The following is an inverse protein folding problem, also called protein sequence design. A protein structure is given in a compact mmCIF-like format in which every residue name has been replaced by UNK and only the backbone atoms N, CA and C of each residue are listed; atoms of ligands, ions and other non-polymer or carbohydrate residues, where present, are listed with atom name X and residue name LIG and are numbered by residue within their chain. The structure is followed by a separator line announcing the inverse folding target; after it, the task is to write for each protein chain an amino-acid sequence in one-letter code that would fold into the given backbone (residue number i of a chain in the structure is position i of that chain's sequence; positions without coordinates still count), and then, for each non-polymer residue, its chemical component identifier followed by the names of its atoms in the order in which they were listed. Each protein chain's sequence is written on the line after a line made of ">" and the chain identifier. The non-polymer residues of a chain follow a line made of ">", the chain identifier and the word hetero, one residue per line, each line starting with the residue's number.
data_IF_113225161711
#
_entry.id   IF_113225161711
#
_cell.length_a   1.000
_cell.length_b   1.000
_cell.length_c   1.000
_cell.angle_alpha   90.00
_cell.angle_beta   90.00
_cell.angle_gamma   90.00
#
_symmetry.space_group_name_H-M   'P 1'
#
loop_
_entity.id
_entity.type
_entity.pdbx_description
1 polymer ?
#
# COMPACT_ATOMS: atom_id res chain seq x y z
N UNK A 1 12.55 -1.20 20.95
CA UNK A 1 13.17 -1.33 19.42
C UNK A 1 14.34 -0.90 19.28
N UNK A 2 15.49 -1.25 18.67
CA UNK A 2 16.54 -0.91 18.51
C UNK A 2 15.91 -0.76 16.68
N UNK A 3 16.52 0.52 15.97
CA UNK A 3 16.64 0.72 15.23
C UNK A 3 17.02 0.32 13.57
N UNK A 4 16.31 -1.05 13.62
CA UNK A 4 16.59 -1.77 12.70
C UNK A 4 15.66 -2.95 12.41
N UNK A 5 15.80 -4.02 11.49
CA UNK A 5 15.15 -5.13 10.94
C UNK A 5 16.41 -6.22 11.05
N UNK A 6 17.09 -6.54 11.62
CA UNK A 6 18.16 -7.59 11.58
C UNK A 6 17.56 -8.85 11.35
N UNK A 7 16.70 -8.71 12.63
CA UNK A 7 16.30 -10.24 12.85
C UNK A 7 15.07 -10.72 12.38
N UNK A 8 14.18 -9.48 11.76
CA UNK A 8 12.83 -9.55 10.68
C UNK A 8 12.77 -10.84 10.48
N UNK A 9 11.31 -11.64 9.84
CA UNK A 9 11.15 -13.06 9.25
C UNK A 9 12.11 -13.82 9.49
N UNK A 10 12.92 -14.56 10.44
CA UNK A 10 13.84 -15.09 11.02
C UNK A 10 13.55 -16.26 10.63
N UNK A 11 14.78 -17.47 9.59
CA UNK A 11 14.17 -18.28 9.22
C UNK A 11 15.12 -19.41 10.50
N UNK A 12 15.01 -20.68 11.23
CA UNK A 12 15.52 -21.78 11.89
C UNK A 12 16.79 -22.21 11.29
N UNK A 13 18.00 -21.55 11.73
CA UNK A 13 19.26 -22.11 11.60
C UNK A 13 19.75 -20.87 10.71
N UNK A 14 19.47 -19.69 10.84
CA UNK A 14 19.72 -18.37 10.01
C UNK A 14 20.11 -17.58 11.37
N UNK A 15 21.80 -17.17 11.28
CA UNK A 15 21.87 -16.30 12.70
C UNK A 15 21.28 -15.11 12.46
N UNK A 16 20.67 -14.14 11.30
CA UNK A 16 19.93 -12.98 10.86
C UNK A 16 18.50 -13.24 10.09
N UNK A 17 17.70 -11.98 10.71
CA UNK A 17 16.55 -12.20 9.27
C UNK A 17 16.62 -12.20 8.29
N UNK A 18 15.61 -12.20 7.37
CA UNK A 18 15.65 -12.01 5.70
C UNK A 18 15.40 -10.45 5.17
N UNK A 19 15.28 -9.98 4.26
CA UNK A 19 14.73 -8.91 3.44
C UNK A 19 13.52 -8.80 3.85
N UNK A 20 12.76 -9.65 3.32
CA UNK A 20 11.50 -9.73 3.84
C UNK A 20 10.84 -9.70 4.60
N UNK A 21 11.48 -9.43 5.65
CA UNK A 21 10.45 -8.75 6.85
C UNK A 21 10.38 -7.48 7.11
N UNK A 22 11.34 -6.88 6.39
CA UNK A 22 11.39 -5.20 6.10
C UNK A 22 9.48 -4.67 5.89
N UNK A 23 9.19 -5.59 5.47
CA UNK A 23 7.50 -5.49 4.78
C UNK A 23 6.71 -5.48 6.39
N UNK A 24 7.02 -6.16 7.52
CA UNK A 24 6.28 -5.91 8.84
C UNK A 24 6.54 -4.67 9.11
N UNK A 25 7.60 -3.67 8.72
CA UNK A 25 7.20 -2.64 9.41
C UNK A 25 6.44 -1.23 7.94
N UNK A 26 5.29 -2.08 7.43
CA UNK A 26 4.58 -1.60 5.95
C UNK A 26 3.40 -0.77 6.82
N UNK A 27 3.23 -0.78 8.11
CA UNK A 27 1.76 -0.01 8.67
C UNK A 27 2.46 1.40 9.05
N UNK A 28 3.97 1.61 8.96
CA UNK A 28 4.27 2.74 9.54
C UNK A 28 3.93 4.15 8.87
N UNK A 29 3.79 4.12 7.58
CA UNK A 29 2.74 5.14 6.62
C UNK A 29 1.87 5.35 7.38
N UNK A 30 1.06 4.78 7.98
CA UNK A 30 -0.25 5.34 8.64
C UNK A 30 0.05 5.51 9.72
N UNK A 31 1.06 5.43 10.87
CA UNK A 31 1.71 5.99 12.56
C UNK A 31 1.75 6.99 11.83
N UNK A 32 2.69 7.48 10.79
CA UNK A 32 3.20 8.87 10.81
C UNK A 32 2.43 9.57 10.11
N UNK A 33 1.04 9.04 9.62
CA UNK A 33 0.11 10.27 8.97
C UNK A 33 -0.57 10.14 10.38
N UNK A 34 -0.83 9.87 11.27
CA UNK A 34 -1.96 9.98 12.43
C UNK A 34 -1.32 10.76 13.71
N UNK A 35 0.08 11.08 13.41
CA UNK A 35 0.66 12.07 14.13
C UNK A 35 0.39 13.26 14.06
N UNK A 36 0.77 13.79 13.38
CA UNK A 36 -0.01 15.39 12.89
C UNK A 36 -0.97 15.35 13.45
N UNK A 37 -2.18 14.43 13.48
CA UNK A 37 -3.88 14.42 14.08
C UNK A 37 -3.61 14.62 15.60
N UNK A 38 -3.10 14.15 16.11
CA UNK A 38 -2.55 13.94 17.84
C UNK A 38 -1.86 15.27 18.39
N UNK A 39 -1.11 15.92 17.58
CA UNK A 39 -0.25 17.49 18.01
C UNK A 39 -1.09 18.24 18.70
N UNK A 40 -2.45 18.32 18.37
CA UNK A 40 -3.59 19.42 18.99
C UNK A 40 -3.97 18.94 19.88
N UNK A 41 -4.00 17.84 20.79
CA UNK A 41 -4.42 17.20 22.53
C UNK A 41 -3.20 17.74 23.27
N UNK A 42 -4.06 18.46 23.92
CA UNK A 42 -2.48 18.75 25.03
C UNK A 42 -2.02 17.79 25.78
N UNK A 43 -2.36 16.58 25.66
CA UNK A 43 -1.62 15.33 26.17
C UNK A 43 -0.39 14.66 25.23
N UNK A 44 -0.60 16.00 24.21
CA UNK A 44 0.92 15.00 23.21
C UNK A 44 1.94 15.52 23.79
N UNK A 45 2.96 14.73 23.85
CA UNK A 45 4.14 15.08 24.52
C UNK A 45 5.36 15.09 22.84
N UNK A 46 5.75 16.39 22.83
CA UNK A 46 6.33 16.45 21.74
C UNK A 46 7.88 16.16 22.43
N UNK A 47 8.72 16.00 23.27
CA UNK A 47 9.72 15.83 23.68
C UNK A 47 9.82 13.99 23.40
N UNK A 48 8.65 13.13 22.93
CA UNK A 48 8.65 12.28 23.06
C UNK A 48 8.64 11.93 21.46
N UNK A 49 7.95 12.94 20.75
CA UNK A 49 8.03 13.09 18.80
C UNK A 49 9.22 13.40 18.39
N UNK A 50 10.43 14.00 19.03
CA UNK A 50 11.97 14.63 19.03
C UNK A 50 12.42 13.12 19.50
N UNK A 51 12.45 12.04 20.13
CA UNK A 51 13.18 11.09 20.76
C UNK A 51 12.44 10.16 19.47
N UNK A 52 11.56 10.26 18.88
CA UNK A 52 11.10 9.57 17.63
C UNK A 52 11.49 9.71 16.45
N UNK A 53 11.47 10.72 15.94
CA UNK A 53 12.23 11.35 15.01
C UNK A 53 13.79 10.71 14.90
N UNK A 54 14.37 11.08 15.88
CA UNK A 54 15.98 10.55 15.85
C UNK A 54 16.08 9.17 16.13
N UNK A 55 15.16 8.44 16.50
CA UNK A 55 14.60 6.82 15.97
C UNK A 55 14.50 6.74 14.61
N UNK A 56 14.07 7.50 13.80
CA UNK A 56 13.52 6.93 12.74
C UNK A 56 14.64 7.39 11.59
N UNK A 57 15.03 8.56 12.21
CA UNK A 57 16.79 8.98 11.47
C UNK A 57 17.59 7.87 11.36
N UNK A 58 17.82 7.24 12.69
CA UNK A 58 18.37 5.64 12.81
C UNK A 58 18.03 4.81 11.99
N UNK A 59 16.59 4.54 11.98
CA UNK A 59 16.23 3.30 11.09
C UNK A 59 16.19 3.74 9.74
N UNK A 60 15.72 5.06 9.52
CA UNK A 60 16.09 4.92 7.61
C UNK A 60 17.37 4.85 7.00
N UNK A 61 18.27 5.31 8.06
CA UNK A 61 20.05 4.87 7.72
C UNK A 61 20.03 3.44 7.53
N UNK A 62 19.78 2.77 8.53
CA UNK A 62 19.65 1.36 8.00
C UNK A 62 19.51 0.91 6.77
N UNK A 63 18.01 0.94 6.83
CA UNK A 63 17.05 0.55 5.73
C UNK A 63 17.76 0.86 4.60
N UNK A 64 18.08 2.34 4.19
CA UNK A 64 18.84 2.70 3.25
C UNK A 64 20.75 1.98 2.98
N UNK A 65 21.34 1.87 3.88
CA UNK A 65 22.42 1.52 4.00
C UNK A 65 22.89 0.17 3.89
N UNK A 66 22.00 -0.98 5.05
CA UNK A 66 22.39 -2.13 4.61
C UNK A 66 21.92 -3.18 3.61
N UNK A 67 22.57 -4.03 3.45
CA UNK A 67 22.30 -5.33 2.55
C UNK A 67 21.05 -5.62 2.22
N UNK A 68 20.14 -5.99 4.08
CA UNK A 68 19.32 -6.71 3.98
C UNK A 68 18.38 -5.40 3.39
N UNK A 69 18.25 -3.79 3.33
CA UNK A 69 17.70 -3.00 3.25
C UNK A 69 17.58 -2.84 1.92
N UNK A 70 18.51 -2.63 1.05
CA UNK A 70 18.67 -2.91 -0.40
C UNK A 70 18.18 -4.29 -1.34
N UNK A 71 18.60 -5.09 -0.25
CA UNK A 71 18.11 -6.12 -1.31
C UNK A 71 16.60 -6.73 -1.27
N UNK A 72 15.78 -5.60 0.14
CA UNK A 72 14.41 -5.18 -0.09
C UNK A 72 14.14 -4.40 -0.93
N UNK A 73 14.37 -2.96 -1.45
CA UNK A 73 14.70 -1.89 -2.36
C UNK A 73 14.42 -2.54 -3.63
N UNK A 74 15.40 -3.55 -4.26
CA UNK A 74 15.60 -4.12 -5.19
C UNK A 74 14.15 -5.20 -5.05
N UNK A 75 14.15 -5.41 -4.92
CA UNK A 75 12.72 -6.37 -4.66
C UNK A 75 11.87 -6.21 -5.85
N UNK A 76 11.37 -6.96 -6.93
CA UNK A 76 10.60 -6.71 -8.07
C UNK A 76 9.00 -7.11 -7.62
N UNK A 77 8.48 -7.44 -6.83
CA UNK A 77 7.46 -7.19 -6.17
C UNK A 77 6.57 -6.32 -4.92
N UNK A 78 5.39 -6.58 -4.70
CA UNK A 78 5.03 -5.93 -3.40
C UNK A 78 5.52 -5.65 -2.45
N UNK A 79 7.12 -6.83 -2.33
CA UNK A 79 8.30 -5.69 -1.12
C UNK A 79 8.71 -4.85 -1.39
N UNK A 80 9.01 -4.74 -2.77
CA UNK A 80 10.21 -3.30 -3.15
C UNK A 80 8.79 -1.99 -3.26
N UNK A 81 7.57 -2.36 -3.61
CA UNK A 81 6.34 -1.39 -3.66
C UNK A 81 6.70 -0.86 -2.26
N UNK A 82 6.50 -2.03 -1.36
CA UNK A 82 5.87 -1.24 0.30
C UNK A 82 7.60 -0.91 0.76
N UNK A 83 8.52 -1.15 0.41
CA UNK A 83 9.86 -0.47 0.79
C UNK A 83 9.74 1.00 0.31
N UNK A 84 9.66 1.26 -1.07
CA UNK A 84 9.37 2.43 -1.58
C UNK A 84 8.22 3.41 -0.62
N UNK A 85 7.33 3.10 -0.08
CA UNK A 85 6.52 3.81 0.30
C UNK A 85 6.83 4.36 1.69
N UNK A 86 6.72 3.23 2.33
CA UNK A 86 8.07 2.99 3.76
C UNK A 86 9.23 4.51 3.61
N UNK A 87 9.86 4.19 2.44
CA UNK A 87 11.03 5.39 2.29
C UNK A 87 10.37 6.97 2.47
N UNK A 88 9.34 6.67 1.48
CA UNK A 88 8.92 8.21 1.02
C UNK A 88 8.16 8.79 2.44
N UNK A 89 7.45 8.13 2.94
CA UNK A 89 6.69 8.90 4.18
C UNK A 89 7.79 8.84 5.80
N UNK A 90 9.05 7.98 5.87
CA UNK A 90 10.15 8.37 6.60
C UNK A 90 10.96 9.51 6.02
N UNK A 91 11.09 9.99 5.10
CA UNK A 91 11.61 11.30 4.60
C UNK A 91 10.78 12.04 4.31
N UNK A 92 9.90 11.93 4.86
CA UNK A 92 8.56 13.48 4.46
C UNK A 92 8.56 13.40 6.03
N UNK A 93 8.07 12.66 7.00
CA UNK A 93 7.88 12.53 7.92
C UNK A 93 9.21 13.56 9.12
N UNK A 94 10.59 13.32 8.36
CA UNK A 94 11.52 13.62 9.00
C UNK A 94 11.97 15.28 8.19
N UNK A 95 11.33 15.93 7.94
CA UNK A 95 11.65 16.60 6.95
C UNK A 95 12.68 17.07 5.91
N UNK A 96 12.59 15.81 5.12
CA UNK A 96 13.33 15.73 3.96
C UNK A 96 12.50 16.08 2.87
N UNK A 97 11.31 16.87 2.55
CA UNK A 97 10.53 16.80 1.46
C UNK A 97 11.27 16.84 -0.07
N UNK A 98 12.10 17.69 -0.19
CA UNK A 98 12.43 17.12 -1.77
C UNK A 98 13.14 16.08 -1.92
N UNK A 99 14.04 15.64 -1.07
CA UNK A 99 14.11 14.07 -0.92
C UNK A 99 13.17 12.78 -0.97
N UNK A 100 12.11 13.33 -0.36
CA UNK A 100 10.75 12.50 -0.54
C UNK A 100 10.07 12.61 -1.90
N UNK A 101 10.19 13.97 -2.47
CA UNK A 101 9.39 14.51 -3.66
C UNK A 101 10.05 13.44 -4.84
N UNK A 102 11.64 13.67 -4.66
CA UNK A 102 12.48 13.17 -6.04
C UNK A 102 12.02 11.40 -5.83
N UNK A 103 11.97 11.12 -5.12
CA UNK A 103 12.16 9.59 -4.42
C UNK A 103 10.95 9.22 -4.89
N UNK A 104 9.42 9.66 -4.53
CA UNK A 104 8.38 9.62 -5.28
C UNK A 104 8.01 9.31 -6.55
N UNK A 105 8.78 10.12 -7.44
CA UNK A 105 8.60 10.31 -9.15
C UNK A 105 9.38 8.89 -9.20
N UNK A 106 10.52 8.66 -8.65
CA UNK A 106 11.37 7.51 -9.32
C UNK A 106 11.03 6.68 -8.83
N UNK A 107 10.43 6.03 -7.80
CA UNK A 107 9.97 5.04 -7.38
C UNK A 107 8.29 4.58 -7.68
N UNK A 108 7.88 5.34 -8.25
CA UNK A 108 6.60 5.38 -8.90
C UNK A 108 6.48 4.86 -10.02
N UNK A 109 7.15 5.74 -10.75
CA UNK A 109 8.02 5.20 -12.25
C UNK A 109 8.26 3.87 -12.73
N UNK A 110 9.27 3.80 -11.80
CA UNK A 110 9.83 2.35 -11.64
C UNK A 110 8.45 1.05 -11.40
N UNK A 111 8.20 1.62 -10.29
CA UNK A 111 6.89 -0.02 -10.28
C UNK A 111 5.91 0.48 -11.47
N UNK A 112 5.47 0.86 -11.94
CA UNK A 112 4.48 0.74 -13.16
C UNK A 112 5.11 0.04 -13.79
N UNK A 113 6.11 0.58 -14.74
CA UNK A 113 6.49 0.62 -15.65
C UNK A 113 7.09 -0.99 -15.52
N UNK A 114 8.08 -1.52 -14.39
CA UNK A 114 8.57 -2.58 -14.19
C UNK A 114 7.24 -3.88 -13.64
N UNK A 115 6.58 -3.53 -12.80
CA UNK A 115 5.52 -4.31 -12.15
C UNK A 115 4.53 -4.58 -12.83
N UNK A 116 3.80 -3.63 -13.39
CA UNK A 116 2.29 -3.77 -14.23
C UNK A 116 2.68 -3.96 -16.29
N UNK A 117 1.91 -5.31 -16.55
CA UNK A 117 1.74 -5.45 -18.10
C UNK A 117 1.20 -4.43 -18.56
N UNK A 118 0.97 -4.24 -19.99
CA UNK A 118 -0.02 -3.42 -20.45
C UNK A 118 -1.46 -3.52 -20.61
N UNK A 119 -1.57 -4.82 -20.28
CA UNK A 119 -2.95 -5.69 -19.91
C UNK A 119 -3.53 -4.93 -18.34
N UNK A 120 -2.43 -4.61 -17.40
CA UNK A 120 -3.06 -4.15 -16.56
C UNK A 120 -2.58 -5.56 -15.17
N UNK A 121 -1.82 -6.74 -15.51
CA UNK A 121 -1.54 -7.76 -15.35
C UNK A 121 -0.58 -7.25 -14.55
N UNK A 122 -0.11 -7.84 -13.02
CA UNK A 122 1.11 -7.69 -12.01
C UNK A 122 1.74 -8.98 -12.14
N UNK A 123 2.58 -9.44 -12.88
CA UNK A 123 3.20 -10.50 -13.54
C UNK A 123 4.54 -11.00 -12.19
N UNK A 124 4.45 -10.40 -11.45
CA UNK A 124 5.03 -10.89 -10.04
C UNK A 124 4.36 -11.51 -9.02
N UNK A 125 3.26 -10.56 -9.27
CA UNK A 125 2.32 -11.24 -8.20
C UNK A 125 1.54 -12.48 -8.72
N UNK A 126 1.06 -12.41 -9.76
CA UNK A 126 0.06 -13.54 -10.61
C UNK A 126 0.99 -15.31 -10.33
N UNK A 127 2.15 -14.88 -10.44
CA UNK A 127 2.98 -16.13 -9.79
C UNK A 127 3.32 -16.75 -8.71
N UNK A 128 2.74 -15.85 -7.57
CA UNK A 128 2.84 -16.37 -6.04
C UNK A 128 1.48 -17.37 -6.17
N UNK A 129 1.78 -18.21 -4.76
CA UNK A 129 0.59 -19.30 -4.81
C UNK A 129 -1.19 -18.66 -3.96
N UNK A 130 -0.52 -17.62 -3.48
CA UNK A 130 -2.39 -16.60 -3.04
C UNK A 130 -1.90 -15.72 -3.84
N UNK A 131 -1.85 -15.86 -5.68
CA UNK A 131 -1.98 -14.39 -6.32
C UNK A 131 -2.80 -13.74 -6.68
N UNK A 132 -4.38 -13.74 -5.94
CA UNK A 132 -5.60 -12.83 -5.65
C UNK A 132 -4.34 -12.05 -4.56
N UNK A 133 -4.39 -12.20 -3.33
CA UNK A 133 -3.95 -12.03 -2.68
C UNK A 133 -2.83 -10.45 -2.78
N UNK A 134 -1.89 -11.33 -3.20
CA UNK A 134 -0.74 -10.69 -3.65
C UNK A 134 -0.88 -9.89 -5.19
N UNK A 135 -1.81 -9.54 -6.07
CA UNK A 135 -2.27 -8.55 -6.81
C UNK A 135 -2.86 -7.99 -6.23
N UNK A 136 -4.19 -7.63 -5.33
CA UNK A 136 -4.50 -6.66 -4.51
C UNK A 136 -3.73 -5.83 -3.47
N UNK A 137 -3.15 -7.06 -2.64
CA UNK A 137 -1.66 -6.18 -1.75
C UNK A 137 -0.80 -5.15 -2.46
N UNK A 138 -0.25 -5.84 -3.40
CA UNK A 138 0.75 -4.74 -4.11
C UNK A 138 -0.19 -3.49 -4.58
N UNK A 139 -1.13 -3.66 -5.31
CA UNK A 139 -2.02 -2.64 -5.62
C UNK A 139 -2.48 -1.18 -4.53
N UNK A 140 -2.60 -1.68 -3.43
CA UNK A 140 -2.99 -0.75 -2.31
C UNK A 140 -1.55 -0.11 -2.41
N UNK A 141 -0.23 -0.62 -2.85
CA UNK A 141 1.00 0.08 -2.05
C UNK A 141 1.22 1.37 -3.59
N UNK A 142 0.56 0.68 -4.64
CA UNK A 142 1.15 1.21 -5.39
C UNK A 142 0.02 2.94 -5.35
N UNK A 143 -1.33 2.58 -5.06
CA UNK A 143 -2.17 3.51 -4.70
C UNK A 143 -1.21 5.04 -3.61
N UNK A 144 -0.85 4.26 -2.57
CA UNK A 144 -0.36 4.58 -1.85
C UNK A 144 1.00 5.66 -2.67
N UNK A 145 1.90 4.90 -3.12
CA UNK A 145 2.79 5.60 -4.47
C UNK A 145 2.14 6.90 -5.46
N UNK A 146 1.01 6.37 -5.75
CA UNK A 146 0.40 7.47 -6.73
C UNK A 146 0.22 8.63 -5.59
N UNK A 147 -1.11 8.61 -4.43
CA UNK A 147 -0.83 9.47 -3.65
C UNK A 147 0.13 10.43 -3.69
N UNK A 148 0.69 9.89 -2.98
CA UNK A 148 2.35 10.54 -2.43
C UNK A 148 2.97 11.40 -3.38
N UNK A 149 3.08 10.64 -5.21
CA UNK A 149 3.27 11.58 -5.99
C UNK A 149 2.81 12.66 -6.12
N UNK A 150 1.29 12.42 -6.31
CA UNK A 150 0.60 13.91 -6.39
C UNK A 150 0.20 14.81 -5.47
N UNK A 151 0.67 14.49 -3.94
CA UNK A 151 0.93 15.20 -3.10
C UNK A 151 2.09 16.35 -2.92
N UNK A 152 3.03 15.66 -4.16
CA UNK A 152 4.70 16.19 -4.78
C UNK A 152 4.08 16.71 -5.76
N UNK A 153 3.16 17.26 -6.40
CA UNK A 153 3.31 17.31 -7.44
C UNK A 153 3.39 17.19 -9.20
N UNK A 154 2.98 15.80 -8.83
CA UNK A 154 3.11 14.94 -9.86
C UNK A 154 1.58 14.30 -10.18
N UNK A 155 1.61 14.08 -10.97
CA UNK A 155 0.01 13.10 -11.15
C UNK A 155 0.30 11.60 -11.65
N UNK A 156 0.68 10.49 -10.39
CA UNK A 156 1.17 9.24 -10.30
C UNK A 156 -0.59 9.05 -10.40
N UNK A 157 -1.59 8.93 -10.70
CA UNK A 157 -2.85 8.37 -10.84
C UNK A 157 -2.80 8.29 -12.26
N UNK A 158 -2.33 9.22 -13.19
CA UNK A 158 -2.63 9.39 -14.54
C UNK A 158 -1.06 8.85 -15.46
N UNK A 159 0.25 8.27 -14.11
CA UNK A 159 0.98 8.32 -14.94
C UNK A 159 0.73 6.89 -16.14
N UNK A 160 1.27 7.08 -17.45
CA UNK A 160 1.06 6.04 -18.48
C UNK A 160 2.73 5.60 -18.70
N UNK A 161 3.07 4.43 -18.11
CA UNK A 161 4.78 3.59 -18.73
C UNK A 161 4.26 3.63 -20.15
N UNK A 162 5.54 3.07 -20.71
CA UNK A 162 6.09 3.22 -22.76
C UNK A 162 5.63 2.46 -22.97
N UNK A 163 4.96 1.32 -22.16
CA UNK A 163 4.49 0.32 -23.34
C UNK A 163 2.54 0.14 -22.62
N UNK A 164 2.34 1.40 -22.32
CA UNK A 164 0.59 1.88 -21.75
C UNK A 164 0.50 1.20 -20.33
N UNK A 165 1.25 1.26 -19.67
CA UNK A 165 0.99 0.71 -18.17
C UNK A 165 0.49 1.50 -17.66
N UNK A 166 -0.52 1.37 -16.57
CA UNK A 166 -0.92 2.48 -15.77
C UNK A 166 -1.77 1.55 -14.40
N UNK A 167 -2.17 2.12 -13.01
CA UNK A 167 -2.50 1.56 -11.98
C UNK A 167 -4.25 1.38 -12.33
N UNK A 168 -4.96 2.15 -13.17
CA UNK A 168 -5.69 2.22 -13.90
C UNK A 168 -6.30 0.73 -13.99
N UNK A 169 -5.43 0.40 -14.83
CA UNK A 169 -5.38 -0.65 -16.05
C UNK A 169 -5.16 -2.23 -14.98
N UNK A 170 -4.47 -2.06 -13.87
CA UNK A 170 -4.01 -3.22 -12.98
C UNK A 170 -5.30 -2.91 -11.68
N UNK A 171 -6.33 -1.94 -11.80
CA UNK A 171 -7.76 -2.08 -11.18
C UNK A 171 -8.24 -2.88 -12.32
N UNK A 172 -8.69 -2.18 -13.57
CA UNK A 172 -9.35 -3.02 -14.12
C UNK A 172 -9.14 -4.04 -14.78
N UNK A 173 -7.61 -4.81 -14.56
CA UNK A 173 -7.11 -6.41 -15.22
C UNK A 173 -8.24 -6.85 -13.62
N UNK A 174 -8.33 -6.34 -12.39
CA UNK A 174 -8.68 -7.48 -11.27
C UNK A 174 -10.62 -7.66 -11.12
N UNK A 175 -11.05 -6.55 -11.53
CA UNK A 175 -12.19 -6.18 -11.74
C UNK A 175 -13.56 -7.47 -12.01
N UNK A 176 -12.88 -7.99 -13.24
CA UNK A 176 -13.81 -8.65 -13.54
C UNK A 176 -14.03 -10.40 -13.09
N UNK A 177 -12.68 -10.48 -12.26
CA UNK A 177 -12.33 -11.71 -11.67
C UNK A 177 -12.97 -11.34 -9.85
N UNK A 178 -13.03 -9.97 -9.91
CA UNK A 178 -13.59 -9.78 -8.63
C UNK A 178 -15.25 -10.41 -8.16
N UNK A 179 -15.76 -9.51 -9.57
CA UNK A 179 -17.27 -10.06 -9.85
C UNK A 179 -17.76 -11.44 -10.15
N UNK A 180 -16.94 -12.22 -10.26
CA UNK A 180 -16.91 -13.68 -10.94
C UNK A 180 -16.73 -14.44 -9.52
N UNK A 181 -16.54 -14.10 -8.85
CA UNK A 181 -15.57 -14.87 -7.42
C UNK A 181 -14.46 -15.39 -7.61
N UNK A 182 -13.67 -14.91 -8.88
CA UNK A 182 -12.28 -15.84 -9.20
C UNK A 182 -12.73 -16.55 -10.25
N UNK A 183 -13.91 -17.41 -10.80
CA UNK A 183 -14.29 -17.89 -12.05
C UNK A 183 -13.07 -17.29 -13.17
N UNK A 184 -12.71 -18.15 -13.73
CA UNK A 184 -11.56 -18.25 -15.35
C UNK A 184 -10.21 -17.44 -14.54
N UNK A 185 -10.02 -17.31 -13.32
CA UNK A 185 -8.86 -16.64 -12.91
C UNK A 185 -7.06 -17.78 -13.51
N UNK A 186 -7.03 -17.13 -14.56
CA UNK A 186 -5.76 -18.14 -15.21
C UNK A 186 -4.53 -18.68 -14.31
N UNK A 187 -4.44 -18.28 -12.98
CA UNK A 187 -3.03 -18.40 -12.04
C UNK A 187 -3.55 -19.63 -11.28
N UNK A 188 -2.16 -20.07 -10.41
CA UNK A 188 -2.51 -20.82 -9.30
C UNK A 188 -3.33 -19.77 -7.95
N UNK A 189 -4.27 -19.79 -7.29
CA UNK A 189 -4.45 -18.99 -6.23
C UNK A 189 -5.36 -20.26 -5.62
N UNK A 190 -4.14 -20.98 -3.70
CA UNK A 190 -4.51 -21.58 -2.91
C UNK A 190 -5.73 -21.28 -1.61
N UNK A 191 -5.96 -19.42 -1.96
CA UNK A 191 -6.75 -19.15 -0.85
C UNK A 191 -8.36 -18.76 -1.52
N UNK A 192 -8.90 -18.48 -0.84
CA UNK A 192 -10.26 -17.68 -1.16
C UNK A 192 -10.15 -16.31 -2.48
N UNK A 193 -11.07 -15.79 -2.89
CA UNK A 193 -11.48 -14.16 -3.62
C UNK A 193 -11.65 -13.69 -2.41
N UNK A 194 -10.76 -13.71 -1.78
CA UNK A 194 -11.17 -12.49 -0.60
C UNK A 194 -11.72 -11.04 -1.20
N UNK A 195 -12.62 -10.02 -1.30
CA UNK A 195 -12.89 -9.16 -2.19
C UNK A 195 -12.89 -7.48 -1.29
N UNK A 196 -12.79 -7.87 0.41
CA UNK A 196 -13.20 -7.04 0.93
C UNK A 196 -11.51 -6.17 0.76
N UNK A 197 -10.33 -6.23 0.53
CA UNK A 197 -9.58 -5.18 0.40
C UNK A 197 -9.21 -4.96 -1.07
N UNK A 198 -10.03 -5.31 -1.98
CA UNK A 198 -9.95 -4.86 -3.50
C UNK A 198 -11.23 -3.79 -3.68
N UNK A 199 -12.43 -4.18 -2.94
CA UNK A 199 -13.80 -3.28 -2.98
C UNK A 199 -13.57 -1.97 -2.37
N UNK A 200 -12.41 -2.15 -1.22
CA UNK A 200 -11.57 -0.83 -0.60
C UNK A 200 -10.94 0.45 -2.16
N UNK A 201 -9.95 -0.30 -2.20
CA UNK A 201 -9.15 0.02 -3.65
C UNK A 201 -10.39 0.72 -4.98
N UNK A 202 -11.88 -0.50 -5.01
CA UNK A 202 -12.85 -0.38 -6.19
C UNK A 202 -13.42 1.83 -5.20
N UNK A 203 -13.56 2.26 -4.25
CA UNK A 203 -14.26 2.85 -3.96
C UNK A 203 -13.44 4.30 -4.05
N UNK A 204 -12.22 3.82 -4.18
CA UNK A 204 -10.68 5.17 -4.12
C UNK A 204 -10.64 4.95 -5.70
N UNK A 205 -10.79 3.75 -6.64
CA UNK A 205 -11.06 3.92 -8.10
C UNK A 205 -12.11 5.38 -8.39
N UNK A 206 -12.94 4.84 -7.69
CA UNK A 206 -14.27 5.97 -8.89
C UNK A 206 -14.38 7.11 -8.09
N UNK A 207 -13.63 7.24 -7.09
CA UNK A 207 -13.30 8.44 -6.51
C UNK A 207 -11.99 9.26 -7.66
N UNK A 208 -10.91 8.33 -7.78
CA UNK A 208 -10.16 9.05 -8.56
C UNK A 208 -10.51 9.18 -10.07
N UNK A 209 -11.16 8.12 -10.71
CA UNK A 209 -11.86 7.86 -11.86
C UNK A 209 -13.01 7.93 -11.62
N UNK A 210 -13.96 8.46 -12.14
CA UNK A 210 -15.63 8.11 -12.22
C UNK A 210 -16.03 7.42 -13.06
N UNK A 211 -15.41 5.92 -13.15
CA UNK A 211 -15.84 4.70 -14.22
C UNK A 211 -17.10 4.47 -13.81
N UNK A 212 -18.92 4.31 -14.46
CA UNK A 212 -20.01 3.81 -13.92
C UNK A 212 -19.34 2.00 -14.05
N UNK A 213 -18.47 1.62 -14.27
CA UNK A 213 -18.35 0.22 -14.01
C UNK A 213 -17.71 -0.07 -12.75
N UNK A 214 -17.31 0.60 -12.03
CA UNK A 214 -16.97 0.95 -10.93
C UNK A 214 -18.21 0.94 -9.80
N UNK A 215 -18.69 2.22 -9.91
CA UNK A 215 -20.00 1.97 -9.24
C UNK A 215 -21.30 0.42 -8.91
N UNK A 216 -21.25 0.54 -10.34
CA UNK A 216 -21.82 -0.62 -10.65
C UNK A 216 -21.16 -2.23 -9.79
N UNK A 217 -20.56 -2.16 -9.93
CA UNK A 217 -19.22 -3.62 -9.35
C UNK A 217 -19.17 -3.08 -7.99
N UNK A 218 -19.41 -2.18 -7.17
CA UNK A 218 -19.37 -1.70 -5.69
C UNK A 218 -20.85 -2.55 -5.20
N UNK A 219 -22.07 -1.85 -5.94
CA UNK A 219 -23.31 -2.94 -5.60
C UNK A 219 -22.83 -3.90 -5.31
N UNK A 220 -22.43 -4.58 -6.39
CA UNK A 220 -22.33 -6.56 -5.97
C UNK A 220 -21.55 -6.42 -5.43
N UNK A 221 -20.52 -6.12 -5.07
CA UNK A 221 -19.21 -6.40 -4.24
C UNK A 221 -19.42 -5.85 -2.80
N UNK A 222 -19.68 -4.99 -2.36
CA UNK A 222 -20.01 -4.40 -1.20
C UNK A 222 -20.73 -5.53 -0.13
N UNK A 223 -21.67 -6.12 -0.09
CA UNK A 223 -22.20 -6.44 0.71
C UNK A 223 -21.50 -8.01 1.19
N UNK A 224 -20.44 -8.48 -0.42
CA UNK A 224 -19.86 -9.56 0.03
C UNK A 224 -18.59 -8.96 0.95
N UNK A 225 -18.03 -7.74 0.84
CA UNK A 225 -16.65 -7.04 1.38
C UNK A 225 -17.11 -6.84 3.24
N UNK A 226 -18.37 -6.55 3.56
CA UNK A 226 -18.98 -6.53 4.50
C UNK A 226 -18.91 -7.68 5.40
N UNK A 227 -19.46 -8.88 4.87
CA UNK A 227 -19.42 -10.02 5.63
C UNK A 227 -17.80 -10.40 5.62
N UNK A 228 -17.22 -10.10 4.68
CA UNK A 228 -15.80 -10.75 4.97
C UNK A 228 -14.92 -9.74 6.08
N UNK A 229 -15.18 -8.69 5.90
CA UNK A 229 -14.93 -7.84 6.79
C UNK A 229 -15.60 -8.07 8.40
N UNK A 230 -16.62 -8.62 8.71
CA UNK A 230 -17.12 -8.95 9.92
C UNK A 230 -16.77 -10.34 10.49
N UNK A 231 -15.94 -11.24 9.83
CA UNK A 231 -15.69 -12.32 9.77
C UNK A 231 -14.43 -12.54 10.35
N UNK A 232 -13.52 -11.26 9.40
CA UNK A 232 -12.32 -11.06 9.76
C UNK A 232 -12.21 -10.38 11.66
N UNK A 233 -12.82 -9.50 11.39
CA UNK A 233 -13.33 -9.22 13.10
C UNK A 233 -13.79 -9.63 14.05
N UNK A 234 -14.29 -11.01 13.91
CA UNK A 234 -14.86 -11.25 15.08
C UNK A 234 -14.68 -11.48 16.13
N UNK A 235 -13.56 -11.14 16.75
CA UNK A 235 -12.81 -11.16 17.81
C UNK A 235 -12.02 -9.01 17.98
N UNK A 236 -12.35 -8.21 17.01
CA UNK A 236 -12.48 -7.23 16.97
C UNK A 236 -13.62 -6.00 17.16
N UNK A 237 -13.36 -5.21 18.07
CA UNK A 237 -13.99 -3.97 18.57
C UNK A 237 -13.92 -3.01 17.46
N UNK A 238 -13.72 -3.33 16.02
CA UNK A 238 -13.28 -1.82 15.23
C UNK A 238 -13.49 -2.37 13.79
N UNK A 239 -13.88 -1.30 13.10
CA UNK A 239 -14.09 -1.81 11.67
C UNK A 239 -12.83 -0.91 10.90
N UNK A 240 -12.02 -1.55 10.35
CA UNK A 240 -10.45 -0.98 9.79
C UNK A 240 -11.31 -0.02 8.32
N UNK A 241 -11.14 0.97 9.29
CA UNK A 241 -11.39 2.59 8.25
C UNK A 241 -10.73 2.97 7.33
N UNK A 242 -9.11 2.39 7.09
CA UNK A 242 -7.85 2.76 6.54
C UNK A 242 -8.00 3.92 5.25
N UNK A 243 -9.38 3.60 4.60
CA UNK A 243 -9.37 4.16 3.32
C UNK A 243 -10.47 5.83 3.67
N UNK A 244 -11.06 5.68 5.20
CA UNK A 244 -11.71 7.07 5.63
C UNK A 244 -10.60 7.95 5.66
N UNK A 245 -9.67 7.17 6.60
CA UNK A 245 -8.05 8.55 6.77
C UNK A 245 -8.07 9.05 5.12
N UNK A 246 -8.03 8.37 4.16
CA UNK A 246 -8.16 8.79 3.01
C UNK A 246 -8.99 10.01 2.05
N UNK A 247 -10.09 9.60 2.28
CA UNK A 247 -11.43 10.16 2.03
C UNK A 247 -11.12 11.71 2.65
N UNK A 248 -11.00 11.50 4.16
CA UNK A 248 -10.64 13.30 5.02
C UNK A 248 -9.41 13.82 4.23
N UNK A 249 -7.86 13.08 3.57
CA UNK A 249 -7.16 13.68 3.15
C UNK A 249 -7.11 14.31 1.80
N UNK A 250 -8.03 13.93 1.27
CA UNK A 250 -8.09 14.54 -0.61
C UNK A 250 -9.24 15.31 -0.22
N UNK A 251 -10.26 15.80 0.82
CA UNK A 251 -11.52 16.55 1.24
C UNK A 251 -13.03 15.80 0.47
N UNK A 252 -12.35 15.00 -0.04
CA UNK A 252 -13.65 13.65 -0.81
C UNK A 252 -14.44 12.78 0.06
N UNK A 253 -15.30 13.01 0.28
CA UNK A 253 -16.29 12.36 1.29
C UNK A 253 -16.33 10.43 0.74
N UNK A 254 -16.26 10.04 1.07
CA UNK A 254 -16.35 7.92 0.76
C UNK A 254 -17.56 7.74 2.02
N UNK A 255 -18.48 7.26 0.90
CA UNK A 255 -19.77 6.43 1.85
C UNK A 255 -19.10 5.46 2.68
N UNK A 256 -18.22 4.87 3.07
CA UNK A 256 -17.63 4.08 4.12
C UNK A 256 -17.06 4.97 5.23
N UNK A 257 -17.12 5.92 5.33
CA UNK A 257 -16.84 6.95 5.99
C UNK A 257 -18.10 7.75 7.16
N UNK A 258 -19.17 7.51 6.34
CA UNK A 258 -20.38 7.68 6.53
C UNK A 258 -21.42 6.28 6.44
N UNK A 259 -21.24 5.77 7.77
CA UNK A 259 -21.94 5.20 8.57
C UNK A 259 -21.26 4.50 9.56
#
# INVERSE_FOLDING_TARGET
>A
MNPNLNYASFIKGQDLGRRTGIIDMRPIYRMLQSIPLMRSSRKWDHSVEKKFKIWLSKYYFWLEKTSIGIDEKESTNNHGTYYDVQAIYLLSYLGREEEARKYSYEALINRVNEGILPTGQQPHETKRPTSWYYSTFNLQALFLLAERSQYFGFDGWNYVGPKGQTIKKAVDYLLPFALSNGKDWPFKNIKEFEVNSFVRLLELAFVIWPDDKYLEALVILRPKAKLEQALEYRNADWEDNYLCVWSLMTNRQLWTCVE
#
